data_IF_901112734191
#
_entry.id   IF_901112734191
#
_cell.length_a   1.000
_cell.length_b   1.000
_cell.length_c   1.000
_cell.angle_alpha   90.00
_cell.angle_beta   90.00
_cell.angle_gamma   90.00
#
_symmetry.space_group_name_H-M   'P 1'
#
loop_
_entity.id
_entity.type
_entity.pdbx_description
1 polymer ?
#
# COMPACT_ATOMS: atom_id res chain seq x y z
N UNK A 1 13.05 -39.75 22.40
CA UNK A 1 11.96 -38.99 21.89
C UNK A 1 12.61 -38.54 20.23
N UNK A 2 12.36 -39.59 19.33
CA UNK A 2 12.67 -39.07 17.97
C UNK A 2 12.61 -37.59 17.44
N UNK A 3 13.37 -36.83 17.09
CA UNK A 3 12.53 -35.42 16.68
C UNK A 3 12.03 -35.77 15.02
N UNK A 4 11.07 -34.99 14.54
CA UNK A 4 11.02 -35.31 12.85
C UNK A 4 12.37 -35.03 12.46
N UNK A 5 12.39 -35.34 11.43
CA UNK A 5 13.45 -35.58 10.10
C UNK A 5 12.42 -34.63 9.09
N UNK A 6 12.70 -32.82 9.29
CA UNK A 6 12.33 -32.40 8.81
C UNK A 6 13.35 -32.10 7.40
N UNK A 7 13.12 -32.30 6.32
CA UNK A 7 14.13 -32.21 4.82
C UNK A 7 14.38 -30.68 4.89
N UNK A 8 15.74 -30.40 4.79
CA UNK A 8 16.47 -29.95 4.49
C UNK A 8 16.07 -29.01 3.52
N UNK A 9 14.88 -28.19 3.38
CA UNK A 9 14.41 -27.27 2.16
C UNK A 9 15.71 -25.61 2.49
N UNK A 10 16.95 -25.85 1.53
CA UNK A 10 17.41 -24.78 1.13
C UNK A 10 16.94 -24.03 -0.03
N UNK A 11 16.31 -23.35 0.34
CA UNK A 11 15.77 -22.06 -1.06
C UNK A 11 16.71 -21.45 -1.44
N UNK A 12 17.13 -22.51 -3.13
CA UNK A 12 18.29 -22.15 -3.93
C UNK A 12 17.78 -20.75 -4.50
N UNK A 13 17.66 -19.21 -4.11
CA UNK A 13 16.90 -18.49 -4.47
C UNK A 13 17.69 -17.79 -4.95
N UNK A 14 17.92 -18.22 -6.60
CA UNK A 14 19.42 -17.14 -7.21
C UNK A 14 18.66 -15.85 -7.82
N UNK A 15 18.56 -14.58 -7.16
CA UNK A 15 18.02 -13.49 -7.42
C UNK A 15 19.50 -12.18 -7.77
N UNK A 16 19.28 -11.84 -9.00
CA UNK A 16 20.26 -11.09 -9.28
C UNK A 16 19.85 -9.81 -8.35
N UNK A 17 20.76 -8.90 -8.47
CA UNK A 17 21.04 -7.43 -7.63
C UNK A 17 19.59 -6.77 -8.90
N UNK A 18 19.63 -6.85 -10.17
CA UNK A 18 18.72 -6.26 -10.57
C UNK A 18 17.32 -6.90 -10.86
N UNK A 19 17.52 -8.31 -10.67
CA UNK A 19 15.93 -8.49 -10.21
C UNK A 19 15.00 -7.80 -9.15
N UNK A 20 16.39 -7.85 -7.87
CA UNK A 20 16.03 -7.85 -6.46
C UNK A 20 15.12 -5.95 -6.44
N UNK A 21 16.03 -5.02 -7.41
CA UNK A 21 15.88 -3.94 -7.80
C UNK A 21 14.33 -3.92 -8.53
N UNK A 22 14.04 -4.41 -9.64
CA UNK A 22 12.68 -4.38 -9.96
C UNK A 22 11.66 -4.79 -9.20
N UNK A 23 11.98 -6.05 -8.23
CA UNK A 23 10.97 -6.73 -6.90
C UNK A 23 10.77 -5.79 -6.19
N UNK A 24 11.96 -4.92 -5.98
CA UNK A 24 11.49 -3.51 -5.02
C UNK A 24 10.73 -2.73 -5.79
N UNK A 25 10.76 -2.40 -6.84
CA UNK A 25 9.75 -1.38 -7.98
C UNK A 25 8.59 -1.82 -7.88
N UNK A 26 8.20 -2.80 -8.07
CA UNK A 26 7.16 -3.41 -8.31
C UNK A 26 5.87 -3.80 -6.66
N UNK A 27 7.01 -4.03 -5.28
CA UNK A 27 6.48 -3.75 -4.57
C UNK A 27 5.63 -2.56 -4.00
N UNK A 28 6.41 -1.50 -4.35
CA UNK A 28 6.23 -0.11 -4.34
C UNK A 28 4.76 0.13 -5.13
N UNK A 29 4.87 0.22 -6.40
CA UNK A 29 3.71 -0.21 -6.86
C UNK A 29 2.09 -0.78 -7.02
N UNK A 30 2.88 -1.62 -5.87
CA UNK A 30 1.32 -2.70 -5.20
C UNK A 30 0.42 -1.76 -4.18
N UNK A 31 2.21 -1.65 -3.06
CA UNK A 31 1.42 -1.15 -2.21
C UNK A 31 0.83 0.72 -2.53
N UNK A 32 0.96 1.33 -4.02
CA UNK A 32 0.33 2.30 -4.39
C UNK A 32 -0.81 2.07 -4.89
N UNK A 33 -1.02 1.12 -5.37
CA UNK A 33 -2.18 0.08 -5.89
C UNK A 33 -3.33 0.21 -4.74
N UNK A 34 -2.54 -0.37 -3.70
CA UNK A 34 -3.32 -0.76 -2.81
C UNK A 34 -3.83 0.45 -1.83
N UNK A 35 -3.23 1.57 -1.88
CA UNK A 35 -3.49 3.13 -1.25
C UNK A 35 -4.61 3.50 -2.13
N UNK A 36 -4.32 3.66 -3.19
CA UNK A 36 -5.61 3.87 -4.50
C UNK A 36 -7.09 3.37 -3.84
N UNK A 37 -6.90 2.30 -4.07
CA UNK A 37 -8.84 1.22 -3.61
C UNK A 37 -8.55 1.89 -2.17
N UNK A 38 -7.96 2.43 -1.22
CA UNK A 38 -8.60 2.70 0.08
C UNK A 38 -8.88 4.07 0.10
N UNK A 39 -8.48 4.78 -0.74
CA UNK A 39 -8.92 6.41 -1.09
C UNK A 39 -10.18 6.33 -1.93
N UNK A 40 -10.47 5.53 -2.78
CA UNK A 40 -11.98 5.05 -3.42
C UNK A 40 -13.17 4.37 -2.30
N UNK A 41 -12.42 3.91 -1.68
CA UNK A 41 -13.69 3.40 -0.70
C UNK A 41 -13.60 4.23 0.39
N UNK A 42 -12.76 4.86 0.96
CA UNK A 42 -13.24 6.49 1.70
C UNK A 42 -14.18 7.50 0.69
N UNK A 43 -13.85 7.49 -0.74
CA UNK A 43 -14.90 8.38 -1.23
C UNK A 43 -16.04 7.74 -1.60
N UNK A 44 -16.50 6.15 -1.78
CA UNK A 44 -17.39 5.69 -1.64
C UNK A 44 -18.36 5.60 -0.24
N UNK A 45 -17.61 5.96 0.34
CA UNK A 45 -17.66 5.51 2.42
C UNK A 45 -18.69 6.60 1.72
N UNK A 46 -18.01 8.60 2.00
CA UNK A 46 -18.51 9.36 1.59
C UNK A 46 -19.80 9.71 0.41
N UNK A 47 -19.93 9.26 -0.61
CA UNK A 47 -20.91 9.73 -1.34
C UNK A 47 -22.40 8.38 -0.66
N UNK A 48 -22.09 7.24 0.04
CA UNK A 48 -23.11 6.48 0.22
C UNK A 48 -23.67 7.29 1.50
N UNK A 49 -22.90 7.87 2.59
CA UNK A 49 -23.50 9.07 3.48
C UNK A 49 -24.04 10.28 3.10
N UNK A 50 -23.46 10.73 1.71
CA UNK A 50 -24.37 12.04 1.29
C UNK A 50 -25.75 11.63 0.64
N UNK A 51 -26.09 10.27 0.01
CA UNK A 51 -26.40 9.78 -0.69
C UNK A 51 -26.55 10.18 -2.05
N UNK A 52 -25.79 10.28 -2.29
CA UNK A 52 -24.77 9.94 -4.06
C UNK A 52 -24.91 8.31 -5.29
N UNK A 53 -24.87 7.53 -3.79
CA UNK A 53 -24.87 6.27 -4.52
C UNK A 53 -25.80 5.67 -4.34
N UNK A 54 -26.71 4.25 -4.79
CA UNK A 54 -27.90 3.59 -4.30
C UNK A 54 -28.11 2.93 -3.01
N UNK A 55 -28.76 4.06 -1.86
CA UNK A 55 -29.26 3.72 -0.70
C UNK A 55 -30.52 3.07 -0.63
N UNK A 56 -30.65 1.66 0.60
CA UNK A 56 -32.42 1.35 0.35
C UNK A 56 -32.73 2.91 0.82
N UNK A 57 -33.94 2.31 0.75
CA UNK A 57 -35.38 3.09 0.15
C UNK A 57 -35.47 3.53 2.05
N UNK A 58 -35.53 4.61 2.28
CA UNK A 58 -35.90 5.24 3.72
C UNK A 58 -34.77 5.55 4.36
N UNK A 59 -33.07 5.44 4.10
CA UNK A 59 -31.55 5.51 4.67
C UNK A 59 -32.09 7.41 4.96
N UNK A 60 -31.28 7.45 5.84
CA UNK A 60 -31.16 8.99 5.92
C UNK A 60 -30.53 8.90 7.74
N UNK A 61 -29.15 9.78 6.86
CA UNK A 61 -28.33 9.98 7.92
C UNK A 61 -28.38 10.99 8.33
N UNK A 62 -28.27 10.86 10.14
CA UNK A 62 -28.47 12.57 11.04
C UNK A 62 -27.17 13.30 10.42
N UNK A 63 -26.77 14.60 10.61
CA UNK A 63 -26.00 15.45 10.35
C UNK A 63 -24.82 15.08 11.09
N UNK A 64 -25.03 14.55 12.60
CA UNK A 64 -23.44 13.68 13.24
C UNK A 64 -22.65 12.70 12.94
N UNK A 65 -23.88 11.91 12.07
CA UNK A 65 -23.33 10.42 11.30
C UNK A 65 -22.54 11.06 10.46
N UNK A 66 -23.23 11.94 9.41
CA UNK A 66 -22.18 12.66 8.29
C UNK A 66 -20.91 12.93 8.44
N UNK A 67 -21.33 13.87 9.65
CA UNK A 67 -19.48 14.50 10.44
C UNK A 67 -19.02 13.19 10.67
N UNK A 68 -19.17 12.51 11.53
CA UNK A 68 -18.24 11.63 11.86
C UNK A 68 -17.99 10.41 10.93
N UNK A 69 -18.53 10.51 9.70
CA UNK A 69 -17.93 9.63 8.51
C UNK A 69 -16.86 10.77 7.74
N UNK A 70 -17.15 11.62 7.51
CA UNK A 70 -16.28 12.82 6.93
C UNK A 70 -14.88 13.11 8.18
N UNK A 71 -15.07 12.89 9.56
CA UNK A 71 -13.79 12.85 10.73
C UNK A 71 -12.84 11.58 10.34
N UNK A 72 -13.88 10.51 10.04
CA UNK A 72 -13.69 9.05 9.82
C UNK A 72 -12.66 9.27 8.39
N UNK A 73 -12.96 9.59 7.23
CA UNK A 73 -12.23 9.36 6.18
C UNK A 73 -11.04 10.58 6.03
N UNK A 74 -11.40 11.65 6.66
CA UNK A 74 -9.76 12.75 7.13
C UNK A 74 -8.82 11.72 8.36
N UNK A 75 -9.37 11.15 9.38
CA UNK A 75 -8.16 10.41 9.91
C UNK A 75 -7.21 9.65 8.60
N UNK A 76 -8.02 8.61 7.69
CA UNK A 76 -7.96 7.79 6.91
C UNK A 76 -6.69 8.26 6.49
N UNK A 77 -7.71 9.40 5.04
CA UNK A 77 -6.41 10.36 4.37
C UNK A 77 -4.64 10.52 5.17
N UNK A 78 -5.28 11.01 6.32
CA UNK A 78 -4.10 10.95 7.18
C UNK A 78 -2.93 10.13 7.21
N UNK A 79 -3.62 8.81 7.45
CA UNK A 79 -2.80 7.65 7.60
C UNK A 79 -2.02 6.85 6.20
N UNK A 80 -3.06 7.48 4.70
CA UNK A 80 -2.84 7.06 3.75
C UNK A 80 -1.23 8.15 3.16
N UNK A 81 -1.76 9.39 3.67
CA UNK A 81 -0.79 10.29 3.66
C UNK A 81 0.90 10.04 4.43
N UNK A 82 1.15 9.60 5.62
CA UNK A 82 2.00 9.09 6.12
C UNK A 82 2.61 7.44 5.30
N UNK A 83 1.63 6.53 4.84
CA UNK A 83 1.96 5.92 4.51
C UNK A 83 2.96 6.44 2.80
N UNK A 84 2.51 7.37 1.92
CA UNK A 84 3.20 7.89 1.10
C UNK A 84 3.97 8.29 1.04
N UNK A 85 4.86 9.11 2.49
CA UNK A 85 5.54 9.40 2.55
C UNK A 85 6.73 7.93 2.74
N UNK A 86 6.39 7.32 3.80
CA UNK A 86 7.32 5.89 3.75
C UNK A 86 7.77 5.38 2.34
N UNK A 87 6.73 5.13 0.93
CA UNK A 87 6.51 4.99 -0.16
C UNK A 87 7.65 5.48 -0.99
N UNK A 88 7.78 6.60 -0.65
CA UNK A 88 8.38 7.77 -1.11
C UNK A 88 9.64 7.84 -0.74
N UNK A 89 10.24 7.47 0.53
CA UNK A 89 11.37 7.22 1.10
C UNK A 89 11.83 5.80 0.88
N UNK A 90 10.94 4.35 0.50
CA UNK A 90 11.82 3.44 -0.26
C UNK A 90 12.05 3.78 -1.45
N UNK A 91 11.26 4.36 -2.14
CA UNK A 91 11.40 4.51 -3.82
C UNK A 91 12.87 5.24 -4.22
N UNK A 92 13.10 6.66 -2.76
CA UNK A 92 14.52 6.89 -2.74
C UNK A 92 15.61 6.12 -2.74
N UNK A 93 15.38 5.49 -1.85
CA UNK A 93 16.39 4.25 -1.44
C UNK A 93 16.84 3.00 -2.76
N UNK A 94 15.84 2.75 -2.99
CA UNK A 94 15.81 2.17 -4.57
C UNK A 94 16.37 2.90 -5.81
N UNK A 95 16.14 3.92 -5.78
CA UNK A 95 16.53 4.77 -7.24
C UNK A 95 18.54 4.88 -6.22
N UNK A 96 18.62 5.05 -5.26
CA UNK A 96 19.86 5.14 -5.38
C UNK A 96 20.87 3.90 -5.61
N UNK A 97 19.98 2.46 -5.18
CA UNK A 97 20.93 1.52 -5.97
C UNK A 97 20.92 1.57 -7.14
N UNK A 98 20.26 1.69 -7.80
CA UNK A 98 20.72 1.87 -9.39
C UNK A 98 21.68 3.02 -10.21
N UNK A 99 21.74 3.92 -9.10
CA UNK A 99 23.03 5.13 -9.39
C UNK A 99 24.24 4.84 -8.95
N UNK A 100 24.51 3.79 -8.04
CA UNK A 100 25.71 3.04 -7.64
C UNK A 100 25.84 1.85 -8.82
N UNK A 101 26.31 1.99 -9.85
CA UNK A 101 26.70 1.48 -10.56
C UNK A 101 28.60 1.79 -10.48
N UNK A 102 28.89 0.24 -10.39
CA UNK A 102 30.32 0.35 -10.02
C UNK A 102 30.81 1.31 -11.93
N UNK A 103 31.17 2.38 -11.44
CA UNK A 103 32.15 2.85 -13.07
C UNK A 103 32.95 2.15 -13.20
N UNK A 104 32.82 1.67 -14.30
CA UNK A 104 33.89 0.49 -15.13
C UNK A 104 35.22 0.70 -14.91
N UNK A 105 35.66 -0.53 -13.75
CA UNK A 105 37.00 -0.74 -13.67
C UNK A 105 37.98 -1.01 -15.05
N UNK A 106 37.89 -0.64 -15.83
CA UNK A 106 39.06 -0.79 -17.01
C UNK A 106 40.60 -1.17 -15.88
#
# INVERSE_FOLDING_TARGET
>A
MSTPNVPNITPNISLTRDQAINLLLASIAMEELGLAHIINAEGEKIQYAVGTLPTSPGTRYTLKEILAVNESARDMLDSVFREEMALESKLKQVLKLIQDEPDGCK
#
